data_IF_774375722047
#
_entry.id   IF_774375722047
#
_cell.length_a   1.000
_cell.length_b   1.000
_cell.length_c   1.000
_cell.angle_alpha   90.00
_cell.angle_beta   90.00
_cell.angle_gamma   90.00
#
_symmetry.space_group_name_H-M   'P 1'
#
loop_
_entity.id
_entity.type
_entity.pdbx_description
1 polymer ?
#
# COMPACT_ATOMS: atom_id res chain seq x y z
N UNK A 1 -15.34 36.58 -9.93
CA UNK A 1 -14.75 35.60 -11.06
C UNK A 1 -15.13 33.83 -10.73
N UNK A 2 -15.69 33.34 -11.50
CA UNK A 2 -16.01 31.97 -11.13
C UNK A 2 -14.99 31.13 -12.31
N UNK A 3 -13.36 30.54 -11.78
CA UNK A 3 -12.55 30.13 -12.55
C UNK A 3 -13.37 29.31 -13.45
N UNK A 4 -13.46 29.19 -14.52
CA UNK A 4 -13.80 28.15 -15.41
C UNK A 4 -12.48 26.99 -15.02
N UNK A 5 -12.89 25.79 -13.99
CA UNK A 5 -12.30 24.86 -14.04
C UNK A 5 -11.84 23.84 -15.37
N UNK A 6 -10.44 24.57 -15.39
CA UNK A 6 -9.58 23.48 -16.60
C UNK A 6 -9.32 22.06 -15.94
N UNK A 7 -10.09 21.66 -16.02
CA UNK A 7 -9.90 19.97 -16.03
C UNK A 7 -8.24 19.84 -15.52
N UNK A 8 -7.81 19.47 -14.22
CA UNK A 8 -6.65 18.97 -13.84
C UNK A 8 -6.61 17.69 -14.11
N UNK A 9 -7.42 16.78 -14.37
CA UNK A 9 -7.56 16.06 -14.43
C UNK A 9 -7.52 15.29 -16.03
N UNK A 10 -6.38 14.59 -16.55
CA UNK A 10 -6.54 14.47 -18.15
C UNK A 10 -7.65 13.41 -18.37
N UNK A 11 -8.85 13.55 -19.01
CA UNK A 11 -9.96 12.50 -19.77
C UNK A 11 -9.19 11.74 -20.10
N UNK A 12 -8.36 11.55 -21.20
CA UNK A 12 -7.79 10.23 -21.57
C UNK A 12 -6.96 9.14 -20.74
N UNK A 13 -6.30 9.81 -19.18
CA UNK A 13 -5.47 9.42 -18.56
C UNK A 13 -6.47 8.53 -17.57
N UNK A 14 -7.79 9.46 -17.33
CA UNK A 14 -9.32 8.89 -16.42
C UNK A 14 -9.04 7.60 -17.20
N UNK A 15 -9.74 7.85 -18.25
CA UNK A 15 -9.92 6.24 -19.22
C UNK A 15 -8.87 5.54 -19.05
N UNK A 16 -7.71 5.66 -19.08
CA UNK A 16 -7.15 4.53 -18.91
C UNK A 16 -6.61 4.14 -17.76
N UNK A 17 -6.81 4.65 -16.90
CA UNK A 17 -7.17 4.06 -15.50
C UNK A 17 -8.38 2.94 -15.44
N UNK A 18 -9.25 3.49 -15.80
CA UNK A 18 -10.24 2.82 -15.76
C UNK A 18 -10.36 1.55 -16.62
N UNK A 19 -9.90 1.66 -17.92
CA UNK A 19 -9.52 0.32 -18.59
C UNK A 19 -8.56 -0.71 -17.71
N UNK A 20 -7.39 0.11 -17.24
CA UNK A 20 -6.82 -0.96 -16.79
C UNK A 20 -7.20 -1.66 -15.50
N UNK A 21 -8.17 -0.98 -14.40
CA UNK A 21 -8.33 -1.40 -13.38
C UNK A 21 -9.39 -2.96 -14.01
N UNK A 22 -10.41 -2.86 -15.06
CA UNK A 22 -11.02 -3.48 -15.85
C UNK A 22 -10.28 -4.63 -16.46
N UNK A 23 -9.26 -4.10 -17.19
CA UNK A 23 -8.20 -5.42 -17.60
C UNK A 23 -7.50 -6.38 -16.73
N UNK A 24 -7.00 -5.73 -15.33
CA UNK A 24 -6.68 -6.43 -14.23
C UNK A 24 -7.75 -7.23 -13.78
N UNK A 25 -8.62 -6.62 -13.29
CA UNK A 25 -9.97 -6.98 -12.21
C UNK A 25 -9.62 -6.67 -11.21
N UNK A 26 -8.86 -6.01 -10.65
CA UNK A 26 -8.67 -5.52 -9.48
C UNK A 26 -9.38 -4.17 -8.64
N UNK A 27 -9.99 -3.66 -9.37
CA UNK A 27 -11.06 -2.47 -8.47
C UNK A 27 -12.24 -2.70 -9.71
N UNK A 28 -12.81 -2.12 -8.79
CA UNK A 28 -14.44 -1.42 -10.06
C UNK A 28 -14.45 -0.27 -10.01
N UNK A 29 -13.99 0.18 -11.35
CA UNK A 29 -13.74 1.92 -11.22
C UNK A 29 -15.06 2.40 -11.81
N UNK A 30 -15.82 2.05 -12.68
CA UNK A 30 -16.72 2.52 -13.78
C UNK A 30 -17.68 3.31 -12.81
N UNK A 31 -18.33 3.13 -11.81
CA UNK A 31 -19.08 3.69 -11.11
C UNK A 31 -18.34 4.96 -10.05
N UNK A 32 -17.35 5.10 -10.04
CA UNK A 32 -16.65 5.98 -8.99
C UNK A 32 -15.89 7.02 -9.70
N UNK A 33 -15.63 8.36 -9.05
CA UNK A 33 -14.87 9.25 -9.41
C UNK A 33 -13.64 9.00 -9.33
N UNK A 34 -12.85 9.78 -10.14
CA UNK A 34 -11.50 9.60 -10.07
C UNK A 34 -10.77 11.26 -9.56
N UNK A 35 -9.62 11.15 -8.93
CA UNK A 35 -8.63 12.10 -8.18
C UNK A 35 -7.54 11.79 -8.32
N UNK A 36 -6.58 12.45 -9.04
CA UNK A 36 -4.89 12.59 -9.25
C UNK A 36 -4.55 13.44 -7.96
N UNK A 37 -3.21 12.33 -7.29
CA UNK A 37 -2.55 13.24 -6.20
C UNK A 37 -1.38 13.28 -6.92
N UNK A 38 0.10 13.90 -6.02
CA UNK A 38 1.46 13.67 -6.23
C UNK A 38 1.63 12.54 -5.25
N UNK A 39 1.37 11.45 -5.78
CA UNK A 39 1.44 10.26 -5.14
C UNK A 39 0.27 10.33 -3.86
N UNK A 40 0.11 8.90 -3.49
CA UNK A 40 -1.02 8.33 -2.53
C UNK A 40 -0.85 9.31 -1.34
N UNK A 41 0.39 9.81 -0.62
CA UNK A 41 0.93 10.59 0.44
C UNK A 41 -0.45 11.68 0.07
N UNK A 42 -0.02 12.78 -1.18
CA UNK A 42 -1.11 13.56 -1.18
C UNK A 42 -2.64 13.22 -0.62
N UNK A 43 -3.08 12.22 -1.51
CA UNK A 43 -4.30 11.83 -1.39
C UNK A 43 -4.82 11.52 0.01
N UNK A 44 -4.13 10.70 0.59
CA UNK A 44 -4.11 10.30 2.17
C UNK A 44 -4.60 11.42 3.10
N UNK A 45 -3.75 12.71 2.68
CA UNK A 45 -4.09 13.41 3.70
C UNK A 45 -5.20 14.53 3.45
N UNK A 46 -5.84 14.64 2.44
CA UNK A 46 -6.49 15.14 1.58
C UNK A 46 -8.15 14.48 1.99
N UNK A 47 -7.93 13.07 1.35
CA UNK A 47 -9.27 12.12 1.98
C UNK A 47 -9.67 12.15 3.65
N UNK A 48 -8.35 12.41 4.36
CA UNK A 48 -8.37 12.56 5.64
C UNK A 48 -9.37 14.00 6.48
N UNK A 49 -8.80 15.16 5.91
CA UNK A 49 -9.40 16.02 5.95
C UNK A 49 -11.20 16.27 5.08
N UNK A 50 -10.94 15.32 3.80
CA UNK A 50 -12.54 16.33 3.34
C UNK A 50 -13.23 14.98 4.34
N UNK A 51 -12.87 13.98 5.14
CA UNK A 51 -14.18 13.25 5.97
C UNK A 51 -13.74 13.63 7.33
N UNK A 52 -13.54 14.51 7.55
CA UNK A 52 -13.16 15.20 8.75
C UNK A 52 -14.71 16.76 9.01
N UNK A 53 -14.97 16.62 10.02
CA UNK A 53 -16.21 18.33 10.20
C UNK A 53 -15.30 19.46 10.01
N UNK A 54 -15.97 20.05 9.31
CA UNK A 54 -15.32 21.28 9.19
C UNK A 54 -15.87 22.76 10.18
N UNK A 55 -16.38 22.19 11.30
CA UNK A 55 -16.66 23.02 12.03
C UNK A 55 -16.07 22.54 13.16
N UNK A 56 -15.66 23.88 14.03
CA UNK A 56 -14.65 24.01 15.22
C UNK A 56 -15.39 22.88 16.67
N UNK A 57 -17.01 23.78 16.35
CA UNK A 57 -17.77 23.19 17.93
C UNK A 57 -18.18 21.36 17.45
N UNK A 58 -17.53 20.63 16.63
CA UNK A 58 -18.21 19.64 16.33
C UNK A 58 -16.89 18.71 16.79
N UNK A 59 -16.73 17.51 17.24
CA UNK A 59 -15.63 17.04 17.84
C UNK A 59 -14.73 16.33 17.15
N UNK A 60 -13.69 16.03 16.81
CA UNK A 60 -12.85 15.99 15.73
C UNK A 60 -12.92 14.25 15.44
N UNK A 61 -12.78 14.21 14.25
CA UNK A 61 -12.96 12.26 13.52
C UNK A 61 -11.42 11.85 14.04
N UNK A 62 -11.78 10.56 14.61
CA UNK A 62 -10.55 9.93 15.34
C UNK A 62 -10.33 9.18 13.96
N UNK A 63 -8.53 9.30 13.28
CA UNK A 63 -7.87 8.58 12.36
C UNK A 63 -7.39 7.26 13.28
N UNK A 64 -7.70 6.06 13.00
CA UNK A 64 -6.67 4.75 13.27
C UNK A 64 -6.51 3.72 12.15
N UNK A 65 -5.47 3.17 12.67
CA UNK A 65 -5.35 1.77 11.18
C UNK A 65 -5.38 0.84 12.34
N UNK A 66 -4.98 -0.13 11.87
CA UNK A 66 -5.08 -2.11 12.50
C UNK A 66 -3.59 -2.20 12.51
N UNK A 67 -2.88 -2.43 13.66
CA UNK A 67 -1.49 -2.65 13.94
C UNK A 67 -1.58 -4.54 13.71
N UNK A 68 -0.24 -4.26 13.00
CA UNK A 68 1.14 -3.52 12.27
C UNK A 68 -0.03 -2.37 10.88
N UNK A 69 0.69 -1.03 11.32
CA UNK A 69 0.26 -0.60 9.61
C UNK A 69 1.59 0.48 8.94
N UNK A 70 1.13 0.85 8.16
CA UNK A 70 2.04 1.74 7.48
C UNK A 70 2.48 3.47 8.59
N UNK A 71 3.86 3.49 9.09
CA UNK A 71 3.70 4.31 9.77
C UNK A 71 3.83 5.46 9.22
N UNK A 72 3.51 6.07 7.98
CA UNK A 72 3.56 7.32 7.30
C UNK A 72 1.70 8.13 7.84
N UNK A 73 1.04 6.37 7.80
CA UNK A 73 -0.50 6.81 8.44
C UNK A 73 -0.18 7.53 10.18
N UNK A 74 0.22 7.52 10.92
CA UNK A 74 0.31 8.23 12.32
C UNK A 74 1.74 9.42 12.01
N UNK A 75 2.71 8.94 11.12
CA UNK A 75 3.70 10.14 11.05
C UNK A 75 3.08 12.09 10.29
N UNK A 76 1.97 11.23 8.78
CA UNK A 76 1.35 12.28 8.53
C UNK A 76 0.33 12.85 9.27
N UNK A 77 -0.53 12.07 9.63
CA UNK A 77 -1.67 12.11 10.78
C UNK A 77 -1.48 13.55 11.82
N UNK A 78 -0.22 13.27 12.43
CA UNK A 78 0.45 14.10 13.61
C UNK A 78 0.80 15.56 12.83
N UNK A 79 1.85 15.23 11.84
CA UNK A 79 2.38 16.49 11.13
C UNK A 79 1.31 17.14 10.96
N UNK A 80 0.39 16.97 9.98
CA UNK A 80 -0.37 18.14 9.95
C UNK A 80 -1.41 18.40 11.14
N UNK A 81 -1.09 19.25 11.86
CA UNK A 81 -2.35 19.60 12.63
C UNK A 81 -3.92 20.56 12.17
N UNK A 82 -4.62 20.08 12.05
CA UNK A 82 -5.87 20.59 11.42
C UNK A 82 -6.26 20.15 12.91
N UNK A 83 -7.47 20.79 13.13
CA UNK A 83 -8.39 20.79 14.21
C UNK A 83 -9.67 19.68 14.02
N UNK A 84 -9.83 19.52 12.37
CA UNK A 84 -10.71 18.75 12.47
C UNK A 84 -10.73 16.76 12.49
N UNK A 85 -9.60 16.42 12.79
CA UNK A 85 -9.14 15.43 13.14
C UNK A 85 -7.86 15.18 14.03
N UNK A 86 -7.98 13.81 14.81
CA UNK A 86 -6.59 13.43 15.57
C UNK A 86 -6.21 12.50 15.47
N UNK A 87 -4.63 11.98 15.03
CA UNK A 87 -4.57 10.63 15.44
C UNK A 87 -4.82 10.10 16.77
N UNK A 88 -5.36 8.76 16.47
CA UNK A 88 -6.17 7.85 17.95
C UNK A 88 -5.08 6.50 17.91
N UNK A 89 -4.63 6.11 16.96
CA UNK A 89 -3.49 4.74 17.23
C UNK A 89 -4.50 3.41 16.87
N UNK A 90 -4.75 2.53 17.56
CA UNK A 90 -4.86 1.17 16.57
C UNK A 90 -6.29 0.93 16.49
N UNK A 91 -6.46 0.61 15.73
CA UNK A 91 -8.13 0.30 15.29
C UNK A 91 -8.88 -0.52 16.20
N UNK A 92 -7.99 -1.43 16.66
CA UNK A 92 -8.69 -2.39 17.33
C UNK A 92 -8.90 -2.13 18.85
N UNK A 93 -8.77 -0.95 19.29
CA UNK A 93 -9.37 0.02 20.56
C UNK A 93 -10.74 0.46 20.56
N UNK A 94 -11.51 0.36 19.05
CA UNK A 94 -12.27 1.11 18.59
C UNK A 94 -13.37 0.26 17.74
N UNK A 95 -13.18 -1.23 17.96
CA UNK A 95 -13.89 -2.29 17.25
C UNK A 95 -15.42 -1.86 18.07
N UNK A 96 -15.54 -1.48 19.56
CA UNK A 96 -16.80 -1.56 19.99
C UNK A 96 -17.24 -0.27 20.25
N UNK A 97 -16.82 0.93 19.41
CA UNK A 97 -17.22 2.08 19.29
C UNK A 97 -18.64 2.59 19.03
N UNK A 98 -19.36 3.11 20.65
CA UNK A 98 -20.81 3.58 20.26
C UNK A 98 -21.30 4.60 19.16
N UNK A 99 -19.72 5.61 18.24
CA UNK A 99 -20.02 6.31 17.28
C UNK A 99 -19.10 6.23 16.19
N UNK A 100 -18.92 4.83 15.39
CA UNK A 100 -18.17 4.12 14.59
C UNK A 100 -17.88 5.60 13.36
N UNK A 101 -19.18 6.14 12.96
CA UNK A 101 -19.35 7.47 12.05
C UNK A 101 -18.09 8.31 12.31
N UNK A 102 -18.15 8.79 13.64
CA UNK A 102 -16.56 9.93 13.92
C UNK A 102 -15.20 9.19 13.72
N UNK A 103 -15.12 7.92 13.23
CA UNK A 103 -14.30 6.91 13.01
C UNK A 103 -13.25 7.23 11.40
N UNK A 104 -11.99 7.58 11.28
CA UNK A 104 -11.65 7.39 10.08
C UNK A 104 -10.54 6.06 10.26
N UNK A 105 -10.64 5.49 9.09
CA UNK A 105 -10.36 3.80 9.85
C UNK A 105 -8.87 3.99 8.53
N UNK A 106 -7.89 3.75 8.27
CA UNK A 106 -7.07 3.62 7.34
C UNK A 106 -6.83 2.07 7.39
N UNK A 107 -7.19 1.47 5.96
CA UNK A 107 -6.73 -0.21 5.81
C UNK A 107 -6.15 -0.22 5.02
N UNK A 108 -5.04 -0.86 5.10
CA UNK A 108 -4.15 -1.28 3.68
C UNK A 108 -4.30 -3.03 2.86
N UNK A 109 -4.58 -3.04 1.99
CA UNK A 109 -4.90 -4.57 1.53
C UNK A 109 -4.12 -4.64 0.20
N UNK A 110 -3.56 -5.80 -0.06
CA UNK A 110 -2.68 -6.18 1.09
C UNK A 110 -1.45 -5.30 2.17
N UNK A 111 -1.91 -5.46 2.95
CA UNK A 111 -0.92 -5.13 4.59
C UNK A 111 0.21 -4.35 4.26
N UNK A 112 0.74 -3.12 5.00
CA UNK A 112 1.92 -3.40 4.66
C UNK A 112 2.30 -3.21 6.27
N UNK A 113 3.33 -4.45 7.06
CA UNK A 113 4.23 -4.89 6.02
C UNK A 113 3.96 -6.23 5.31
N UNK A 114 3.26 -7.01 5.92
CA UNK A 114 2.94 -8.75 5.95
C UNK A 114 2.30 -8.83 4.54
N UNK A 115 1.53 -8.27 3.72
CA UNK A 115 0.98 -8.99 2.32
C UNK A 115 -0.57 -9.12 2.74
N UNK A 116 -0.96 -9.50 3.89
CA UNK A 116 -2.39 -10.01 3.63
C UNK A 116 -3.86 -8.72 3.95
N UNK A 117 -4.50 -9.69 3.59
CA UNK A 117 -5.55 -8.98 3.10
C UNK A 117 -6.65 -8.30 4.12
N UNK A 118 -6.55 -6.87 4.32
CA UNK A 118 -7.17 -6.47 5.45
C UNK A 118 -8.69 -6.02 4.76
N UNK A 119 -9.36 -5.93 5.55
CA UNK A 119 -10.98 -5.26 5.38
C UNK A 119 -11.22 -3.88 6.86
N UNK A 120 -11.70 -3.28 6.36
CA UNK A 120 -12.38 -2.05 8.10
C UNK A 120 -12.74 -3.29 9.03
N UNK A 121 -11.68 -2.78 10.37
CA UNK A 121 -12.62 -3.78 11.31
C UNK A 121 -13.59 -3.15 12.13
N UNK A 122 -13.82 -2.02 11.99
CA UNK A 122 -14.93 -0.87 12.53
C UNK A 122 -16.10 -0.90 11.84
N UNK A 123 -17.41 -1.53 12.20
CA UNK A 123 -18.39 -1.62 11.54
C UNK A 123 -19.04 -0.14 11.51
N UNK A 124 -19.30 0.62 10.38
CA UNK A 124 -20.11 1.80 9.79
C UNK A 124 -19.12 2.77 9.98
N UNK A 125 -17.53 2.93 10.64
CA UNK A 125 -16.64 3.51 10.52
C UNK A 125 -16.21 4.16 8.53
N UNK A 126 -16.01 5.68 8.27
CA UNK A 126 -15.32 5.88 7.21
C UNK A 126 -13.80 5.70 6.69
N UNK A 127 -14.07 4.71 6.42
CA UNK A 127 -13.18 3.49 5.40
C UNK A 127 -12.24 4.38 4.21
N UNK A 128 -10.75 4.33 4.11
CA UNK A 128 -9.52 4.91 3.34
C UNK A 128 -9.00 3.56 3.03
N UNK A 129 -9.42 2.82 1.75
CA UNK A 129 -8.84 1.71 1.23
C UNK A 129 -7.52 1.99 0.65
N UNK A 130 -5.98 1.91 1.17
CA UNK A 130 -4.98 1.95 0.49
C UNK A 130 -4.54 0.42 -0.32
N UNK A 131 -4.56 0.28 -1.23
CA UNK A 131 -4.71 -0.66 -2.95
C UNK A 131 -3.18 -0.37 -3.21
N UNK A 132 -2.37 0.32 -3.02
CA UNK A 132 -1.14 0.13 -3.37
C UNK A 132 -0.68 -0.83 -3.77
N UNK A 133 -0.96 -1.94 -3.44
CA UNK A 133 0.10 -3.35 -3.31
C UNK A 133 -1.25 -4.27 -3.77
N UNK A 134 -2.36 -3.98 -4.41
CA UNK A 134 -3.21 -4.85 -4.58
C UNK A 134 -3.34 -4.61 -6.02
N UNK A 135 -1.99 -5.49 -7.01
CA UNK A 135 -1.48 -5.86 -8.05
C UNK A 135 -0.83 -7.45 -7.91
N UNK A 136 -0.82 -8.26 -9.18
CA UNK A 136 -0.95 -9.28 -9.69
C UNK A 136 0.76 -9.70 -9.24
N UNK A 137 1.61 -8.83 -9.42
CA UNK A 137 2.77 -8.61 -8.47
C UNK A 137 2.90 -8.94 -7.03
N UNK A 138 1.97 -8.05 -6.86
CA UNK A 138 1.53 -9.23 -4.69
C UNK A 138 1.48 -9.82 -4.24
N UNK A 139 -0.07 -10.49 -4.83
CA UNK A 139 -1.22 -11.09 -4.14
C UNK A 139 -1.86 -11.70 -5.46
N UNK A 140 -2.61 -12.71 -5.12
CA UNK A 140 -3.63 -13.01 -6.35
C UNK A 140 -4.96 -12.03 -6.14
N UNK A 141 -5.48 -11.91 -7.21
CA UNK A 141 -6.57 -11.30 -7.33
C UNK A 141 -7.40 -11.67 -7.49
N UNK A 142 -8.17 -11.93 -6.09
CA UNK A 142 -9.66 -12.47 -5.50
C UNK A 142 -10.77 -12.58 -6.19
N UNK A 143 -11.15 -11.10 -6.17
CA UNK A 143 -12.34 -10.71 -6.61
C UNK A 143 -11.95 -8.79 -6.78
N UNK A 144 -12.57 -8.01 -7.31
CA UNK A 144 -12.65 -6.48 -7.94
C UNK A 144 -13.23 -5.95 -6.30
N UNK A 145 -11.82 -5.51 -6.02
CA UNK A 145 -12.24 -4.18 -4.67
C UNK A 145 -13.59 -3.21 -4.92
N UNK A 146 -14.18 -3.17 -3.67
CA UNK A 146 -15.64 -2.02 -4.25
C UNK A 146 -16.15 -1.28 -3.11
N UNK A 147 -14.63 -0.62 -2.04
CA UNK A 147 -14.76 -0.01 -1.34
C UNK A 147 -15.32 1.43 -1.69
N UNK A 148 -16.04 2.35 -0.75
CA UNK A 148 -16.44 3.86 -1.15
C UNK A 148 -15.04 4.61 -1.61
N UNK A 149 -14.14 4.61 -1.08
CA UNK A 149 -12.73 4.84 -1.27
C UNK A 149 -10.99 3.88 -1.56
N UNK A 150 -10.79 3.87 -2.41
CA UNK A 150 -10.01 3.09 -2.85
C UNK A 150 -8.45 3.86 -3.48
N UNK A 151 -7.18 3.78 -2.98
CA UNK A 151 -5.94 4.12 -3.09
C UNK A 151 -5.03 3.46 -3.85
N UNK A 152 -4.58 4.03 -5.32
CA UNK A 152 -3.55 3.18 -6.20
C UNK A 152 -2.36 4.07 -6.28
N UNK A 153 -1.32 3.59 -6.69
CA UNK A 153 -0.25 4.35 -7.19
C UNK A 153 0.98 3.62 -8.11
N UNK A 154 1.66 4.21 -8.90
CA UNK A 154 2.70 3.76 -9.92
C UNK A 154 3.58 3.79 -9.43
N UNK A 155 3.96 4.54 -8.03
CA UNK A 155 5.08 3.89 -7.14
C UNK A 155 5.03 2.13 -7.17
N UNK A 156 3.88 1.63 -7.09
CA UNK A 156 4.36 0.48 -6.36
C UNK A 156 3.39 -0.77 -7.69
N UNK A 157 2.67 -0.13 -8.56
CA UNK A 157 2.49 -1.14 -9.82
C UNK A 157 3.61 -1.05 -10.66
N UNK A 158 4.05 0.11 -11.28
CA UNK A 158 4.43 0.51 -12.24
C UNK A 158 6.26 0.37 -11.60
N UNK A 159 6.82 0.69 -10.45
CA UNK A 159 8.23 1.17 -9.81
C UNK A 159 8.07 2.65 -10.03
N UNK A 160 7.15 3.31 -10.66
CA UNK A 160 7.47 4.65 -10.94
C UNK A 160 7.31 5.97 -10.22
N UNK A 161 8.56 5.70 -8.68
CA UNK A 161 7.92 5.92 -7.31
C UNK A 161 8.41 7.76 -7.70
N UNK A 162 9.36 7.81 -8.45
CA UNK A 162 10.26 9.35 -8.40
C UNK A 162 9.07 10.11 -9.14
N UNK A 163 7.89 9.31 -10.26
CA UNK A 163 6.78 10.10 -11.19
C UNK A 163 5.75 11.38 -10.12
N UNK A 164 5.89 10.89 -8.63
CA UNK A 164 4.81 10.94 -7.85
C UNK A 164 2.81 10.82 -8.08
N UNK A 165 3.02 9.79 -8.85
CA UNK A 165 1.76 10.02 -9.22
C UNK A 165 0.66 8.74 -8.61
N UNK A 166 -0.12 8.79 -7.83
CA UNK A 166 -1.18 8.25 -7.40
C UNK A 166 -2.65 8.86 -8.20
N UNK A 167 -3.52 7.87 -7.62
CA UNK A 167 -4.78 8.11 -8.16
C UNK A 167 -5.75 7.94 -7.21
N UNK A 168 -7.24 8.15 -6.51
CA UNK A 168 -8.13 7.79 -5.52
C UNK A 168 -9.40 7.28 -6.42
N UNK A 169 -10.10 6.43 -6.31
CA UNK A 169 -11.16 6.25 -6.72
C UNK A 169 -12.67 6.29 -5.51
N UNK A 170 -13.44 7.34 -5.70
CA UNK A 170 -14.12 7.82 -4.75
C UNK A 170 -15.88 7.79 -4.60
N UNK A 171 -17.00 6.94 -4.32
CA UNK A 171 -17.79 7.13 -4.71
C UNK A 171 -19.12 8.19 -3.87
N UNK A 172 -18.83 8.87 -2.95
CA UNK A 172 -19.53 9.38 -2.74
C UNK A 172 -18.83 10.96 -3.27
N UNK A 173 -19.99 11.79 -4.10
CA UNK A 173 -19.86 12.69 -4.98
C UNK A 173 -19.30 13.81 -3.73
N UNK A 174 -20.18 14.12 -2.77
CA UNK A 174 -19.57 15.26 -1.41
C UNK A 174 -17.84 15.08 -1.09
N UNK A 175 -17.69 13.84 -0.84
CA UNK A 175 -15.66 13.37 -0.14
C UNK A 175 -15.34 13.95 -1.72
N UNK A 176 -15.95 13.50 -3.31
CA UNK A 176 -14.84 13.69 -4.28
C UNK A 176 -14.70 15.30 -4.19
N UNK A 177 -15.75 16.12 -4.06
CA UNK A 177 -15.70 17.31 -4.05
C UNK A 177 -14.67 18.11 -3.42
N UNK A 178 -14.91 17.70 -1.96
CA UNK A 178 -13.64 18.40 -0.77
C UNK A 178 -12.75 17.81 -1.40
N UNK A 179 -12.42 16.97 -1.90
CA UNK A 179 -10.98 16.27 -2.12
C UNK A 179 -10.29 17.47 -3.28
N UNK A 180 -11.31 17.48 -4.35
CA UNK A 180 -11.00 18.31 -5.47
C UNK A 180 -10.44 19.80 -4.73
N UNK A 181 -11.39 20.18 -4.00
CA UNK A 181 -10.85 21.83 -3.15
C UNK A 181 -9.49 21.61 -2.67
N UNK A 182 -9.06 20.58 -1.52
CA UNK A 182 -8.53 19.98 -1.05
C UNK A 182 -6.81 20.41 -2.21
N UNK A 183 -7.58 19.94 -3.64
CA UNK A 183 -6.15 20.00 -4.95
C UNK A 183 -6.09 20.90 -5.01
N UNK A 184 -7.06 21.71 -5.96
CA UNK A 184 -6.95 23.13 -5.95
C UNK A 184 -5.84 23.95 -4.90
N UNK A 185 -6.44 23.76 -3.84
CA UNK A 185 -6.00 24.61 -2.63
C UNK A 185 -4.30 23.99 -2.45
N UNK A 186 -3.81 22.71 -2.32
CA UNK A 186 -2.58 22.31 -2.63
C UNK A 186 -1.53 22.59 -3.04
N UNK A 187 -1.79 22.00 -4.33
CA UNK A 187 -1.16 22.31 -5.58
C UNK A 187 -1.84 22.55 -6.94
N UNK A 188 -2.71 22.95 -7.15
CA UNK A 188 -3.25 22.91 -8.51
C UNK A 188 -3.29 21.79 -9.58
N UNK A 189 -3.56 20.67 -8.55
CA UNK A 189 -3.60 19.82 -9.44
C UNK A 189 -2.36 18.76 -9.33
N UNK A 190 -1.84 17.92 -10.42
CA UNK A 190 -0.69 17.33 -11.11
C UNK A 190 -0.49 17.69 -11.77
N UNK A 191 0.98 17.96 -12.32
CA UNK A 191 2.19 17.96 -12.83
C UNK A 191 1.23 16.84 -14.63
N UNK A 192 1.30 17.78 -15.33
CA UNK A 192 0.89 17.51 -17.12
C UNK A 192 2.08 16.46 -17.40
N UNK A 193 3.43 16.62 -17.13
CA UNK A 193 4.21 15.54 -17.60
C UNK A 193 4.20 14.43 -17.11
N UNK A 194 3.94 14.54 -15.50
CA UNK A 194 3.54 12.84 -15.13
C UNK A 194 2.44 12.30 -15.76
N UNK A 195 1.21 13.42 -15.70
CA UNK A 195 0.09 12.87 -16.16
C UNK A 195 0.67 12.00 -17.44
N UNK A 196 1.14 13.18 -18.48
CA UNK A 196 1.59 12.18 -19.94
C UNK A 196 2.45 10.96 -19.94
N UNK A 197 2.97 11.10 -19.20
CA UNK A 197 3.94 9.84 -18.66
C UNK A 197 3.51 8.66 -18.53
N UNK A 198 2.47 8.59 -17.32
CA UNK A 198 1.64 8.06 -16.90
C UNK A 198 1.00 7.35 -17.84
N UNK A 199 -0.15 8.16 -18.59
CA UNK A 199 -0.80 7.82 -19.95
C UNK A 199 -0.19 6.72 -20.91
N UNK A 200 1.50 7.00 -21.11
CA UNK A 200 1.78 6.39 -21.97
C UNK A 200 2.19 5.16 -21.80
N UNK A 201 2.58 4.67 -20.09
CA UNK A 201 2.93 3.96 -19.52
C UNK A 201 1.68 2.59 -19.56
N UNK A 202 0.37 3.30 -19.23
CA UNK A 202 -0.97 2.76 -18.80
C UNK A 202 -1.03 1.80 -20.39
N UNK A 203 -1.43 2.95 -21.09
CA UNK A 203 -1.19 2.26 -22.94
C UNK A 203 -0.61 0.93 -23.20
N UNK A 204 0.76 0.89 -22.83
CA UNK A 204 1.85 0.03 -23.11
C UNK A 204 1.20 -1.29 -22.17
N UNK A 205 1.26 -0.67 -20.58
CA UNK A 205 0.35 -1.78 -20.30
C UNK A 205 -0.32 -3.13 -20.53
N UNK A 206 -1.69 -1.88 -21.22
CA UNK A 206 -2.82 -2.67 -21.57
C UNK A 206 -2.63 -3.58 -22.70
N UNK A 207 -1.64 -2.82 -23.61
CA UNK A 207 -0.98 -3.58 -25.29
C UNK A 207 -0.64 -4.81 -24.84
N UNK A 208 0.02 -5.00 -23.74
CA UNK A 208 1.11 -6.06 -23.15
C UNK A 208 0.05 -7.02 -22.97
N UNK A 209 -1.13 -6.68 -21.87
CA UNK A 209 -1.67 -7.58 -21.51
C UNK A 209 -2.64 -8.23 -22.04
N UNK A 210 -3.48 -7.46 -23.27
CA UNK A 210 -3.58 -7.98 -24.65
C UNK A 210 -2.96 -9.18 -25.57
N UNK A 211 -1.77 -8.43 -25.51
CA UNK A 211 -0.90 -9.04 -26.98
C UNK A 211 0.05 -10.22 -26.70
N UNK A 212 0.61 -10.75 -25.28
CA UNK A 212 1.68 -10.61 -24.36
C UNK A 212 1.49 -11.09 -22.94
N UNK A 213 -0.07 -11.84 -22.64
CA UNK A 213 -0.51 -12.11 -21.80
C UNK A 213 0.59 -13.54 -21.31
N UNK A 214 0.23 -14.16 -20.06
CA UNK A 214 1.54 -15.47 -19.86
C UNK A 214 2.85 -14.82 -19.86
N UNK A 215 3.47 -13.90 -20.44
CA UNK A 215 4.96 -13.66 -20.85
C UNK A 215 5.41 -12.63 -20.02
N UNK A 216 6.62 -12.75 -19.96
CA UNK A 216 7.46 -12.06 -18.96
C UNK A 216 7.16 -9.99 -19.52
N UNK A 217 6.59 -10.21 -20.74
CA UNK A 217 6.68 -9.06 -21.52
C UNK A 217 5.57 -7.98 -21.14
N UNK A 218 4.26 -9.43 -20.18
CA UNK A 218 3.70 -8.63 -19.00
C UNK A 218 4.15 -7.79 -17.84
N UNK A 219 3.66 -6.68 -17.94
CA UNK A 219 4.61 -6.61 -16.46
C UNK A 219 4.11 -7.06 -15.19
N UNK A 220 2.32 -7.70 -15.47
CA UNK A 220 1.81 -8.38 -14.31
C UNK A 220 2.83 -9.32 -13.84
N UNK A 221 2.67 -10.64 -14.78
CA UNK A 221 3.66 -11.86 -14.86
C UNK A 221 5.40 -11.48 -14.67
N UNK A 222 5.78 -10.59 -14.53
CA UNK A 222 7.14 -10.15 -14.95
C UNK A 222 7.19 -10.08 -13.32
N UNK A 223 6.32 -9.36 -13.09
CA UNK A 223 6.86 -8.86 -11.53
C UNK A 223 6.20 -9.76 -10.24
N UNK A 224 5.55 -10.95 -10.97
CA UNK A 224 5.19 -12.40 -10.38
C UNK A 224 6.47 -13.15 -10.16
N UNK A 225 6.67 -13.22 -11.15
CA UNK A 225 7.93 -14.70 -11.69
C UNK A 225 9.12 -13.74 -10.49
N UNK A 226 9.52 -12.32 -10.30
CA UNK A 226 10.49 -11.75 -9.86
C UNK A 226 10.59 -11.99 -8.35
N UNK A 227 8.84 -11.59 -8.03
CA UNK A 227 9.27 -11.36 -6.62
C UNK A 227 8.56 -13.13 -5.54
N UNK A 228 7.98 -13.80 -6.65
CA UNK A 228 8.44 -15.40 -6.62
C UNK A 228 9.56 -15.85 -6.09
N UNK A 229 10.33 -15.62 -6.91
CA UNK A 229 11.71 -16.16 -6.78
C UNK A 229 12.66 -15.69 -5.42
N UNK A 230 12.61 -14.55 -5.07
CA UNK A 230 12.96 -13.94 -4.26
C UNK A 230 12.30 -14.60 -2.81
N UNK A 231 11.14 -14.26 -3.10
CA UNK A 231 10.25 -15.04 -1.36
C UNK A 231 10.58 -16.45 -1.47
N UNK A 232 10.78 -17.14 -2.45
CA UNK A 232 10.81 -18.55 -2.38
C UNK A 232 12.53 -18.38 -2.03
N UNK A 233 13.57 -18.21 -2.00
CA UNK A 233 14.89 -18.42 -1.60
C UNK A 233 14.67 -17.92 -0.28
N UNK A 234 14.40 -16.61 0.00
CA UNK A 234 14.13 -15.43 1.23
C UNK A 234 13.28 -16.94 2.64
N UNK A 235 12.16 -17.28 2.07
CA UNK A 235 11.62 -18.16 2.85
C UNK A 235 12.65 -19.88 3.42
N UNK A 236 12.78 -19.89 2.49
CA UNK A 236 14.00 -21.42 2.15
C UNK A 236 15.41 -21.30 3.30
N UNK A 237 15.77 -19.56 3.00
CA UNK A 237 16.92 -19.85 3.54
C UNK A 237 16.41 -19.46 5.21
N UNK A 238 15.29 -18.75 5.18
CA UNK A 238 15.08 -18.45 7.28
C UNK A 238 14.54 -20.09 7.70
N UNK A 239 14.11 -20.71 6.50
CA UNK A 239 13.62 -21.89 7.20
C UNK A 239 14.72 -22.69 7.51
N UNK A 240 15.62 -22.56 7.58
CA UNK A 240 16.84 -23.75 7.82
C UNK A 240 17.55 -23.30 9.51
N UNK A 241 17.14 -22.50 10.28
CA UNK A 241 17.04 -22.52 11.52
C UNK A 241 16.09 -22.12 12.08
N UNK A 242 16.10 -21.67 13.56
CA UNK A 242 14.75 -21.22 14.44
C UNK A 242 15.07 -19.83 15.17
N UNK A 243 16.24 -19.36 14.03
CA UNK A 243 16.60 -18.22 14.88
C UNK A 243 15.28 -16.64 14.66
N UNK A 244 15.19 -17.03 13.17
CA UNK A 244 13.96 -16.05 12.77
C UNK A 244 12.69 -16.77 12.45
N UNK A 245 11.63 -16.33 12.04
CA UNK A 245 10.87 -16.26 11.30
C UNK A 245 10.04 -15.39 10.61
N UNK A 246 9.06 -15.94 9.11
CA UNK A 246 8.61 -14.87 8.05
C UNK A 246 7.22 -15.06 8.28
N UNK A 247 6.35 -14.30 7.89
CA UNK A 247 4.28 -13.84 7.75
C UNK A 247 4.27 -15.46 7.22
N UNK A 248 3.37 -15.89 7.93
CA UNK A 248 2.75 -16.70 7.31
C UNK A 248 1.65 -16.24 6.00
N UNK A 249 1.98 -16.71 4.91
CA UNK A 249 1.14 -16.76 3.58
C UNK A 249 0.68 -18.16 2.82
N UNK A 250 -0.47 -18.35 2.36
CA UNK A 250 -0.79 -19.89 2.15
C UNK A 250 -0.95 -19.06 -0.14
N UNK A 251 -0.58 -20.27 -0.77
CA UNK A 251 -1.18 -20.05 -2.13
C UNK A 251 -2.79 -20.25 -2.27
N UNK A 252 -3.32 -19.29 -3.14
CA UNK A 252 -4.43 -19.33 -3.12
C UNK A 252 -5.00 -18.79 -4.97
N UNK A 253 -5.99 -19.24 -5.19
CA UNK A 253 -6.29 -18.45 -6.89
C UNK A 253 -6.69 -17.47 -7.09
N UNK A 254 -6.14 -16.80 -8.07
CA UNK A 254 -6.40 -15.38 -8.92
C UNK A 254 -6.92 -15.65 -10.07
N UNK A 255 -7.90 -14.75 -10.14
CA UNK A 255 -8.38 -14.70 -11.36
C UNK A 255 -7.69 -14.04 -12.45
N UNK A 256 -6.44 -12.80 -12.32
CA UNK A 256 -5.73 -12.16 -13.17
C UNK A 256 -5.01 -13.53 -14.13
N UNK A 257 -4.59 -14.25 -13.46
CA UNK A 257 -3.62 -15.11 -14.00
C UNK A 257 -4.69 -16.93 -14.22
N UNK A 258 -6.15 -16.95 -13.73
CA UNK A 258 -6.41 -17.99 -14.07
C UNK A 258 -6.51 -19.59 -12.93
N UNK A 259 -5.30 -19.37 -12.57
CA UNK A 259 -4.62 -20.65 -11.85
C UNK A 259 -4.46 -20.06 -10.51
N UNK A 260 -3.82 -21.12 -9.15
CA UNK A 260 -3.47 -21.28 -8.17
C UNK A 260 -2.04 -20.41 -8.34
N UNK A 261 -1.40 -19.88 -7.41
CA UNK A 261 -0.55 -19.14 -7.66
C UNK A 261 0.39 -18.65 -5.93
N UNK A 262 1.76 -19.10 -5.67
CA UNK A 262 1.94 -19.45 -4.32
C UNK A 262 2.24 -17.37 -3.98
N UNK A 263 2.80 -17.10 -2.93
CA UNK A 263 2.77 -16.02 -2.17
C UNK A 263 4.13 -15.20 -3.10
N UNK A 264 3.90 -13.76 -3.23
CA UNK A 264 5.00 -13.00 -3.54
C UNK A 264 4.76 -11.71 -3.20
N UNK A 265 4.93 -11.76 -2.10
CA UNK A 265 4.87 -10.39 -1.05
C UNK A 265 5.80 -9.23 -1.37
N UNK A 266 5.35 -8.03 -1.31
CA UNK A 266 6.62 -6.72 -1.28
C UNK A 266 7.66 -6.84 -0.02
N UNK A 267 7.20 -7.64 0.75
CA UNK A 267 8.36 -7.51 2.15
C UNK A 267 8.07 -8.54 2.66
N UNK A 268 9.29 -8.89 3.61
CA UNK A 268 9.64 -10.27 4.76
C UNK A 268 9.16 -9.52 5.77
N UNK A 269 8.40 -9.80 6.43
CA UNK A 269 7.87 -9.42 7.89
C UNK A 269 8.69 -10.48 9.17
N UNK A 270 9.95 -9.82 9.10
CA UNK A 270 11.13 -11.15 9.41
C UNK A 270 10.86 -11.01 11.51
N UNK A 271 10.50 -11.79 12.19
CA UNK A 271 10.49 -11.76 13.47
C UNK A 271 12.19 -12.67 13.82
N UNK A 272 12.70 -11.75 15.13
CA UNK A 272 13.65 -12.45 15.92
C UNK A 272 13.23 -13.43 16.94
N UNK A 273 13.28 -14.66 16.65
CA UNK A 273 12.86 -15.73 18.19
C UNK A 273 13.65 -16.25 18.86
N UNK A 274 14.82 -16.00 18.91
CA UNK A 274 15.80 -16.18 19.82
C UNK A 274 15.52 -14.88 21.17
N UNK A 275 15.43 -15.62 22.44
CA UNK A 275 15.19 -15.00 23.76
C UNK A 275 16.17 -13.25 23.54
N UNK A 276 17.40 -13.83 23.70
CA UNK A 276 18.26 -12.74 23.45
C UNK A 276 18.47 -11.32 21.96
N UNK A 277 17.54 -11.79 21.02
CA UNK A 277 17.63 -11.07 20.08
C UNK A 277 16.31 -10.22 20.54
N UNK A 278 16.05 -9.25 21.23
CA UNK A 278 15.21 -8.39 21.45
C UNK A 278 14.89 -7.16 20.19
N UNK A 279 16.17 -6.87 19.82
CA UNK A 279 16.26 -5.55 18.64
C UNK A 279 16.32 -5.69 17.89
N UNK A 280 15.17 -6.44 16.70
CA UNK A 280 15.78 -7.41 15.39
C UNK A 280 16.53 -6.22 14.34
N UNK A 281 15.99 -4.89 14.28
CA UNK A 281 16.72 -3.92 13.32
C UNK A 281 18.24 -3.42 13.69
N UNK A 282 18.51 -3.49 15.09
CA UNK A 282 19.57 -3.38 15.37
C UNK A 282 20.32 -4.81 15.36
N UNK A 283 20.04 -5.79 15.21
CA UNK A 283 20.80 -7.42 15.07
C UNK A 283 20.80 -6.88 13.52
N UNK A 284 20.38 -7.11 12.58
CA UNK A 284 20.10 -6.85 11.10
C UNK A 284 21.26 -5.67 10.77
N UNK A 285 21.32 -4.65 11.64
CA UNK A 285 22.24 -3.35 11.21
C UNK A 285 23.30 -3.87 11.81
N UNK A 286 24.06 -4.64 12.18
CA UNK A 286 24.90 -4.84 12.96
C UNK A 286 25.45 -5.58 11.95
N UNK A 287 24.95 -6.44 10.93
CA UNK A 287 25.35 -7.04 10.28
C UNK A 287 25.25 -6.33 8.45
N UNK A 288 25.70 -5.11 9.01
CA UNK A 288 24.94 -4.11 7.92
C UNK A 288 23.86 -4.42 6.79
N UNK A 289 22.59 -5.09 7.37
CA UNK A 289 21.62 -5.08 6.53
C UNK A 289 20.42 -3.97 6.90
N UNK A 290 20.25 -2.69 6.44
CA UNK A 290 19.95 -1.71 7.09
C UNK A 290 17.90 -1.98 6.29
N UNK A 291 17.13 -1.93 7.59
CA UNK A 291 15.37 -2.52 7.43
C UNK A 291 14.90 -1.67 8.14
N UNK A 292 13.52 -1.71 7.90
CA UNK A 292 12.51 -0.83 8.85
C UNK A 292 12.17 -1.38 9.81
N UNK A 293 12.54 -1.17 11.07
CA UNK A 293 11.96 -1.24 12.91
C UNK A 293 10.45 -1.70 12.90
N UNK A 294 10.54 -2.64 13.60
CA UNK A 294 8.83 -3.10 13.84
C UNK A 294 7.90 -1.98 14.61
N UNK A 295 8.77 -1.17 15.54
CA UNK A 295 8.45 -0.42 16.03
C UNK A 295 7.75 0.72 15.64
N UNK A 296 8.37 0.73 14.38
CA UNK A 296 7.87 1.93 13.68
C UNK A 296 6.36 1.65 13.23
N UNK A 297 5.65 0.79 12.69
CA UNK A 297 4.31 0.04 12.32
C UNK A 297 3.79 -0.21 13.86
N UNK A 298 4.37 0.16 15.16
CA UNK A 298 3.46 -0.37 16.27
C UNK A 298 3.35 -1.95 16.77
N UNK A 299 4.34 -2.86 15.83
CA UNK A 299 4.63 -3.94 16.62
C UNK A 299 6.37 -4.09 17.21
N UNK A 300 6.07 -5.27 18.08
CA UNK A 300 6.97 -5.35 18.87
C UNK A 300 8.52 -5.34 18.41
N UNK A 301 9.86 -5.22 18.85
CA UNK A 301 10.58 -4.87 18.32
C UNK A 301 11.90 -6.01 17.95
N UNK A 302 10.98 -7.04 17.93
CA UNK A 302 11.47 -8.51 17.52
C UNK A 302 11.11 -8.15 15.93
N UNK A 303 10.43 -7.48 15.15
CA UNK A 303 10.26 -7.25 14.41
C UNK A 303 10.67 -6.40 13.26
N UNK A 304 10.91 -6.98 12.08
CA UNK A 304 11.56 -5.94 11.48
C UNK A 304 11.44 -5.91 9.44
N UNK A 305 10.92 -5.03 9.07
CA UNK A 305 10.63 -5.26 7.76
C UNK A 305 11.83 -5.11 6.58
N UNK A 306 11.95 -6.35 5.82
CA UNK A 306 13.03 -6.65 4.74
C UNK A 306 11.92 -6.11 3.34
N UNK A 307 12.62 -5.36 2.14
CA UNK A 307 12.40 -4.71 0.97
C UNK A 307 12.74 -6.07 -0.12
N UNK A 308 11.35 -6.58 -0.26
CA UNK A 308 12.13 -7.87 -1.56
C UNK A 308 11.91 -6.86 -2.79
N UNK A 309 11.37 -5.55 -3.21
CA UNK A 309 11.37 -4.91 -4.26
C UNK A 309 12.15 -3.70 -5.03
N UNK A 310 13.38 -4.15 -4.32
CA UNK A 310 14.73 -3.82 -4.82
C UNK A 310 15.62 -3.71 -5.89
N UNK A 311 16.41 -3.65 -6.33
CA UNK A 311 17.09 -4.16 -7.40
C UNK A 311 17.80 -5.68 -6.98
N UNK A 312 18.38 -6.61 -7.76
CA UNK A 312 18.86 -7.71 -7.88
C UNK A 312 19.94 -7.66 -7.20
N UNK A 313 21.34 -6.49 -6.84
CA UNK A 313 22.38 -6.42 -6.04
C UNK A 313 21.99 -5.93 -4.80
N UNK A 314 20.65 -5.49 -4.55
CA UNK A 314 20.20 -5.17 -3.36
C UNK A 314 19.55 -6.66 -2.38
N UNK A 315 19.02 -7.06 -3.00
CA UNK A 315 18.31 -8.39 -2.83
C UNK A 315 19.43 -9.31 -2.27
N UNK A 316 20.91 -10.25 -3.45
CA UNK A 316 21.34 -11.03 -3.01
C UNK A 316 22.34 -10.41 -2.22
N UNK A 317 22.85 -8.93 -1.78
CA UNK A 317 23.74 -8.27 -0.83
C UNK A 317 23.13 -8.51 0.56
N UNK A 318 21.57 -8.44 0.73
CA UNK A 318 20.59 -9.07 1.72
C UNK A 318 20.73 -10.54 1.69
N UNK A 319 20.67 -11.18 1.21
CA UNK A 319 20.51 -13.02 1.11
C UNK A 319 21.90 -13.05 1.55
N UNK A 320 22.49 -12.90 1.23
CA UNK A 320 24.71 -13.27 1.65
C UNK A 320 24.64 -12.67 3.29
N UNK A 321 24.30 -11.12 3.74
CA UNK A 321 24.67 -10.90 5.09
C UNK A 321 23.81 -12.15 5.93
N UNK A 322 22.38 -12.26 5.42
CA UNK A 322 21.19 -12.49 6.38
C UNK A 322 21.82 -14.33 6.39
N UNK A 323 22.43 -15.03 5.35
CA UNK A 323 22.60 -16.29 5.54
C UNK A 323 23.85 -16.41 6.83
N UNK A 324 25.08 -16.35 7.18
CA UNK A 324 25.51 -16.26 8.28
C UNK A 324 24.64 -15.67 9.98
N UNK A 325 23.58 -15.35 10.39
CA UNK A 325 23.37 -14.53 10.76
C UNK A 325 22.04 -15.73 11.07
N UNK A 326 21.23 -16.25 10.27
CA UNK A 326 20.17 -17.59 9.88
C UNK A 326 20.86 -18.81 10.60
N UNK A 327 22.49 -19.21 10.20
CA UNK A 327 23.22 -19.96 10.40
C UNK A 327 23.75 -19.82 11.54
N UNK A 328 23.93 -19.08 12.49
CA UNK A 328 24.62 -18.40 13.71
C UNK A 328 23.84 -19.94 14.71
N UNK A 329 25.42 -19.98 15.64
CA UNK A 329 25.06 -20.92 16.69
C UNK A 329 24.75 -19.87 18.18
N UNK A 330 23.37 -20.50 18.59
CA UNK A 330 22.78 -20.15 20.45
C UNK A 330 23.77 -20.21 21.20
N UNK A 331 24.34 -19.09 21.17
CA UNK A 331 24.91 -19.30 22.88
C UNK A 331 24.22 -19.64 23.70
N UNK A 332 24.33 -20.60 24.67
CA UNK A 332 23.77 -21.45 25.71
C UNK A 332 23.90 -20.70 27.07
#
# INVERSE_FOLDING_TARGET
FQPSSGNIINAELEKHVRLLHQAVGNAKADDKYIVFGTGVTQLLNGLVIALSPNDIDVQPAKVVAAVPYYPVFRKQTKFFRFTGYEWKGNASDYVNTASPQNIIELVTSPNNPEGRFHHSIINGSLAIHDHVYYWPHYTPIAQPADEDIMLFSMSKFTGHSGSRFGWALIKDVKVYDKVMEYMTENTEGTSHDTQLRTLKLIKEILLQMKTKRETTADINQFGYQTLSKRWAELTKLVASSDRFSLQNLSPQYCNYFGKVRDPSPSFGWLKCEWEQDTDCEALLRSAQIKTQSGVLFEADSRYTRLSLIKTDDDFDQMMEKLKPLVHAQRSI
#
